data_IF_310550531868
#
_entry.id   IF_310550531868
#
_cell.length_a   1.000
_cell.length_b   1.000
_cell.length_c   1.000
_cell.angle_alpha   90.00
_cell.angle_beta   90.00
_cell.angle_gamma   90.00
#
_symmetry.space_group_name_H-M   'P 1'
#
loop_
_entity.id
_entity.type
_entity.pdbx_description
1 polymer ?
#
# COMPACT_ATOMS: atom_id res chain seq x y z
N UNK A 1 16.62 -31.33 30.23
CA UNK A 1 15.63 -30.93 29.74
C UNK A 1 15.33 -30.17 31.07
N UNK A 2 14.75 -28.97 30.50
CA UNK A 2 14.29 -27.95 31.69
C UNK A 2 13.03 -27.62 31.16
N UNK A 3 11.97 -27.92 32.25
CA UNK A 3 10.75 -27.25 31.54
C UNK A 3 10.69 -25.88 31.74
N UNK A 4 11.16 -24.94 30.88
CA UNK A 4 10.63 -23.37 31.39
C UNK A 4 9.04 -23.22 31.51
N UNK A 5 8.70 -23.17 32.56
CA UNK A 5 7.08 -22.86 33.07
C UNK A 5 6.78 -22.24 31.96
N UNK A 6 6.02 -22.20 30.94
CA UNK A 6 5.11 -20.81 30.57
C UNK A 6 4.36 -20.11 31.55
N UNK A 7 4.65 -19.14 31.71
CA UNK A 7 4.00 -18.04 32.65
C UNK A 7 2.76 -18.08 32.16
N UNK A 8 1.73 -18.48 33.13
CA UNK A 8 0.12 -18.45 32.49
C UNK A 8 -0.33 -17.11 32.56
N UNK A 9 -0.86 -16.15 31.77
CA UNK A 9 -1.62 -15.16 31.41
C UNK A 9 -2.84 -15.14 32.34
N UNK A 10 -2.78 -14.00 33.65
CA UNK A 10 -4.41 -14.08 34.11
C UNK A 10 -5.61 -13.80 33.07
N UNK A 11 -6.31 -14.37 33.68
CA UNK A 11 -7.68 -14.55 32.19
C UNK A 11 -8.11 -13.72 31.70
N UNK A 12 -7.89 -12.25 32.23
CA UNK A 12 -8.53 -11.17 31.74
C UNK A 12 -6.56 -10.56 30.53
N UNK A 13 -5.80 -10.76 31.26
CA UNK A 13 -4.58 -10.53 30.20
C UNK A 13 -4.57 -11.10 28.88
N UNK A 14 -4.60 -13.02 29.37
CA UNK A 14 -4.52 -13.92 28.17
C UNK A 14 -5.45 -13.94 26.85
N UNK A 15 -6.96 -12.86 27.32
CA UNK A 15 -7.83 -12.37 26.25
C UNK A 15 -7.39 -11.16 25.61
N UNK A 16 -7.25 -10.08 26.46
CA UNK A 16 -6.77 -8.83 25.76
C UNK A 16 -5.44 -8.60 25.21
N UNK A 17 -4.56 -9.12 25.75
CA UNK A 17 -2.54 -8.83 25.53
C UNK A 17 -1.99 -9.97 25.79
N UNK A 18 -2.23 -11.30 25.05
CA UNK A 18 -1.25 -12.65 25.50
C UNK A 18 -0.41 -12.36 24.72
N UNK A 19 0.58 -11.74 25.17
CA UNK A 19 1.84 -11.36 24.73
C UNK A 19 2.86 -11.20 25.50
N UNK A 20 3.86 -12.09 25.54
CA UNK A 20 4.94 -11.90 26.67
C UNK A 20 5.79 -10.38 26.63
N UNK A 21 6.32 -10.03 27.36
CA UNK A 21 7.49 -8.72 27.32
C UNK A 21 8.62 -8.85 26.67
N UNK A 22 9.21 -10.48 26.92
CA UNK A 22 10.38 -10.91 25.97
C UNK A 22 10.30 -10.80 24.25
N UNK A 23 8.48 -11.16 23.74
CA UNK A 23 7.93 -10.89 22.43
C UNK A 23 7.96 -9.59 22.05
N UNK A 24 7.15 -8.57 22.84
CA UNK A 24 7.05 -7.15 22.72
C UNK A 24 8.14 -6.46 21.74
N UNK A 25 9.63 -6.55 22.16
CA UNK A 25 10.36 -5.90 20.74
C UNK A 25 10.51 -6.67 19.70
N UNK A 26 10.01 -7.75 19.17
CA UNK A 26 9.82 -7.87 17.77
C UNK A 26 8.05 -7.81 17.57
N UNK A 27 7.56 -8.08 18.34
CA UNK A 27 5.94 -7.90 18.00
C UNK A 27 5.40 -6.48 17.53
N UNK A 28 5.77 -5.40 18.30
CA UNK A 28 5.70 -3.91 18.46
C UNK A 28 6.13 -3.65 16.73
N UNK A 29 7.52 -3.66 16.72
CA UNK A 29 7.62 -2.81 15.17
C UNK A 29 7.50 -3.90 14.32
N UNK A 30 6.77 -5.47 14.36
CA UNK A 30 5.92 -6.00 13.07
C UNK A 30 4.48 -4.99 13.03
N UNK A 31 3.80 -4.80 14.41
CA UNK A 31 2.43 -4.39 14.17
C UNK A 31 2.49 -3.25 13.23
N UNK A 32 3.50 -1.98 13.66
CA UNK A 32 3.62 -0.67 13.11
C UNK A 32 3.92 -0.69 11.82
N UNK A 33 4.47 -1.51 11.29
CA UNK A 33 4.70 -1.72 10.10
C UNK A 33 3.46 -1.78 9.15
N UNK A 34 3.28 -3.33 9.78
CA UNK A 34 1.59 -3.41 9.01
C UNK A 34 0.87 -1.98 9.60
N UNK A 35 0.38 -1.90 10.09
CA UNK A 35 -0.10 -0.36 10.55
C UNK A 35 -0.08 0.40 9.22
N UNK A 36 1.11 0.98 9.15
CA UNK A 36 1.36 1.84 8.49
C UNK A 36 1.06 1.23 7.01
N UNK A 37 1.32 0.07 6.71
CA UNK A 37 1.52 -0.61 5.08
C UNK A 37 -0.69 -0.81 4.92
N UNK A 38 -1.17 -0.79 5.77
CA UNK A 38 -2.92 -0.94 6.17
C UNK A 38 -3.14 0.32 5.94
N UNK A 39 -2.77 1.47 6.58
CA UNK A 39 -3.00 2.99 6.46
C UNK A 39 -2.85 3.31 5.06
N UNK A 40 -1.53 2.87 4.31
CA UNK A 40 -1.42 3.32 3.48
C UNK A 40 -2.54 2.50 2.28
N UNK A 41 -2.82 1.37 2.50
CA UNK A 41 -3.93 0.90 1.57
C UNK A 41 -5.25 1.49 1.77
N UNK A 42 -5.41 1.31 2.93
CA UNK A 42 -7.21 2.05 3.12
C UNK A 42 -7.05 3.80 2.49
N UNK A 43 -6.22 4.28 2.74
CA UNK A 43 -5.98 5.64 2.06
C UNK A 43 -5.99 5.48 0.37
N UNK A 44 -5.38 4.89 -0.38
CA UNK A 44 -4.91 4.01 -1.68
C UNK A 44 -6.56 3.60 -2.25
N UNK A 45 -7.12 2.63 -1.36
CA UNK A 45 -8.34 2.51 -1.88
C UNK A 45 -9.59 3.36 -1.71
N UNK A 46 -10.05 3.90 -1.35
CA UNK A 46 -10.66 5.09 -1.24
C UNK A 46 -10.50 6.25 -2.50
N UNK A 47 -9.25 6.76 -2.32
CA UNK A 47 -8.50 7.40 -3.44
C UNK A 47 -8.68 6.97 -4.64
N UNK A 48 -8.17 5.93 -5.33
CA UNK A 48 -8.39 5.54 -6.40
C UNK A 48 -9.85 5.25 -7.34
N UNK A 49 -10.58 5.41 -6.56
CA UNK A 49 -11.99 5.25 -7.07
C UNK A 49 -12.58 6.92 -7.38
N UNK A 50 -12.73 7.58 -6.92
CA UNK A 50 -13.11 9.02 -6.82
C UNK A 50 -11.98 9.49 -7.79
N UNK A 51 -10.37 9.63 -7.78
CA UNK A 51 -9.38 9.74 -8.68
C UNK A 51 -10.19 9.00 -10.36
N UNK A 52 -10.41 8.08 -10.44
CA UNK A 52 -10.87 7.35 -11.81
C UNK A 52 -12.71 8.16 -12.25
N UNK A 53 -13.12 8.58 -11.48
CA UNK A 53 -14.57 8.59 -11.29
C UNK A 53 -14.81 10.34 -11.67
N UNK A 54 -13.73 11.08 -10.77
CA UNK A 54 -13.62 12.91 -11.46
C UNK A 54 -13.19 12.94 -12.46
N UNK A 55 -12.50 12.16 -13.13
CA UNK A 55 -11.35 12.09 -14.50
C UNK A 55 -12.52 12.80 -15.61
N UNK A 56 -11.91 13.56 -16.46
CA UNK A 56 -12.10 14.38 -17.28
C UNK A 56 -12.81 13.12 -18.62
N UNK A 57 -14.66 13.17 -18.95
CA UNK A 57 -15.01 11.81 -19.47
C UNK A 57 -14.39 10.92 -19.14
N UNK A 58 -14.70 10.41 -17.85
CA UNK A 58 -14.69 9.72 -17.28
C UNK A 58 -15.88 9.48 -16.39
N UNK A 59 -16.31 7.77 -15.69
CA UNK A 59 -17.52 7.43 -14.60
C UNK A 59 -17.11 6.22 -14.10
N UNK A 60 -18.32 6.40 -13.05
CA UNK A 60 -17.90 4.75 -12.40
C UNK A 60 -18.15 3.61 -13.19
N UNK A 61 -18.45 3.72 -14.41
CA UNK A 61 -18.71 2.56 -15.83
C UNK A 61 -17.02 2.32 -16.70
N UNK A 62 -16.16 3.20 -16.05
CA UNK A 62 -14.85 3.03 -16.42
C UNK A 62 -14.34 1.71 -15.23
N UNK A 63 -14.76 2.22 -14.49
CA UNK A 63 -13.91 0.97 -13.49
C UNK A 63 -13.94 -0.69 -14.09
N UNK A 64 -15.21 -1.10 -13.86
CA UNK A 64 -15.38 -2.79 -14.73
C UNK A 64 -13.58 -2.93 -15.76
N UNK A 65 -13.64 -1.80 -16.87
CA UNK A 65 -13.03 -1.85 -17.81
C UNK A 65 -11.45 -1.85 -17.35
N UNK A 66 -11.18 -1.22 -16.57
CA UNK A 66 -9.63 -0.68 -15.82
C UNK A 66 -9.46 -2.49 -14.96
N UNK A 67 -10.94 -2.84 -14.50
CA UNK A 67 -10.47 -4.34 -14.04
C UNK A 67 -10.22 -5.10 -15.06
N UNK A 68 -10.72 -5.20 -15.80
CA UNK A 68 -10.84 -6.26 -16.91
C UNK A 68 -9.41 -6.43 -17.97
N UNK A 69 -9.48 -5.11 -18.12
CA UNK A 69 -7.87 -4.70 -18.90
C UNK A 69 -6.83 -4.54 -18.73
N UNK A 70 -6.63 -4.24 -17.60
CA UNK A 70 -5.53 -3.65 -16.87
C UNK A 70 -5.01 -4.13 -15.70
N UNK A 71 -5.91 -4.04 -14.45
CA UNK A 71 -5.36 -4.99 -13.09
C UNK A 71 -5.21 -6.32 -13.55
N UNK A 72 -5.95 -6.73 -14.29
CA UNK A 72 -5.81 -8.65 -14.02
C UNK A 72 -4.69 -8.88 -15.14
N UNK A 73 -4.16 -8.32 -16.29
CA UNK A 73 -3.14 -8.59 -16.92
C UNK A 73 -1.74 -7.81 -16.27
N UNK A 74 -1.97 -6.82 -15.63
CA UNK A 74 -0.57 -6.41 -14.55
C UNK A 74 -0.99 -7.12 -13.33
N UNK A 75 -1.76 -7.91 -12.93
CA UNK A 75 -1.22 -8.63 -11.83
C UNK A 75 -0.95 -10.43 -11.75
N UNK A 76 -1.17 -10.53 -13.33
CA UNK A 76 -0.40 -11.69 -13.64
C UNK A 76 1.31 -11.18 -13.80
N UNK A 77 1.49 -9.99 -14.43
CA UNK A 77 2.69 -9.42 -14.55
C UNK A 77 3.44 -9.38 -13.70
N UNK A 78 2.94 -8.80 -13.16
CA UNK A 78 3.30 -8.47 -10.95
C UNK A 78 3.84 -9.94 -10.15
N UNK A 79 2.94 -10.34 -10.53
CA UNK A 79 2.75 -12.21 -9.73
C UNK A 79 4.19 -12.83 -10.28
N UNK A 80 4.54 -12.94 -11.41
CA UNK A 80 5.69 -13.34 -12.28
C UNK A 80 6.76 -12.18 -12.02
N UNK A 81 6.93 -10.73 -12.22
CA UNK A 81 8.14 -10.05 -11.83
C UNK A 81 8.21 -10.18 -10.29
N UNK A 82 7.24 -10.67 -8.83
CA UNK A 82 8.01 -10.73 -7.73
C UNK A 82 8.27 -12.23 -7.62
N UNK A 83 8.21 -13.47 -8.42
CA UNK A 83 8.53 -14.33 -8.69
C UNK A 83 9.84 -14.58 -9.12
N UNK A 84 10.24 -13.84 -10.02
CA UNK A 84 11.35 -13.61 -10.73
C UNK A 84 12.58 -13.27 -9.49
N UNK A 85 11.73 -12.43 -9.10
CA UNK A 85 13.11 -11.27 -8.17
C UNK A 85 12.93 -12.16 -6.57
N UNK A 86 12.31 -13.00 -6.29
CA UNK A 86 12.05 -13.85 -5.31
C UNK A 86 12.87 -15.38 -5.24
N UNK A 87 12.99 -15.36 -6.63
CA UNK A 87 14.41 -16.54 -6.84
C UNK A 87 15.52 -15.93 -6.65
N UNK A 88 15.83 -14.65 -7.13
CA UNK A 88 17.21 -14.22 -7.26
C UNK A 88 17.72 -12.96 -5.45
N UNK A 89 16.93 -13.01 -5.20
CA UNK A 89 17.04 -12.10 -4.03
C UNK A 89 16.39 -12.31 -2.61
N UNK A 90 17.18 -12.27 -1.23
CA UNK A 90 16.67 -12.15 0.14
C UNK A 90 15.42 -11.47 0.55
N UNK A 91 14.65 -12.01 1.09
CA UNK A 91 13.22 -11.66 1.21
C UNK A 91 13.48 -10.06 1.72
N UNK A 92 14.56 -9.68 2.33
CA UNK A 92 15.02 -8.38 3.19
C UNK A 92 14.65 -7.41 2.11
N UNK A 93 15.85 -7.85 0.88
CA UNK A 93 15.92 -7.01 -0.44
C UNK A 93 14.62 -7.24 -1.11
N UNK A 94 13.61 -8.35 -1.27
CA UNK A 94 12.36 -8.31 -2.07
C UNK A 94 11.61 -7.29 -1.37
N UNK A 95 11.75 -6.96 0.05
CA UNK A 95 10.91 -6.05 0.76
C UNK A 95 11.31 -4.22 0.37
N UNK A 96 12.27 -3.86 -0.08
CA UNK A 96 12.89 -3.17 -0.27
C UNK A 96 12.93 -2.59 -1.49
N UNK A 97 13.24 -3.68 -2.25
CA UNK A 97 12.88 -3.45 -3.68
C UNK A 97 11.34 -3.09 -4.17
N UNK A 98 10.58 -3.94 -3.65
CA UNK A 98 8.83 -4.28 -4.17
C UNK A 98 8.56 -2.80 -3.28
N UNK A 99 8.93 -2.55 -2.41
CA UNK A 99 8.18 -1.31 -1.38
C UNK A 99 8.89 0.21 -2.27
N UNK A 100 9.87 0.05 -2.41
CA UNK A 100 10.88 1.22 -3.60
C UNK A 100 10.05 1.50 -5.31
N UNK A 101 9.65 0.29 -5.54
CA UNK A 101 9.07 0.32 -6.85
C UNK A 101 7.28 1.42 -6.48
N UNK A 102 6.59 0.91 -5.40
CA UNK A 102 5.30 1.33 -4.94
C UNK A 102 5.93 2.77 -5.00
N UNK A 103 6.17 3.15 -3.74
CA UNK A 103 6.44 4.29 -3.52
C UNK A 103 7.01 4.90 -4.11
N UNK A 104 8.06 4.77 -5.18
CA UNK A 104 8.63 5.50 -5.89
C UNK A 104 8.03 5.77 -7.08
N UNK A 105 6.80 5.25 -7.35
CA UNK A 105 5.40 4.92 -8.64
C UNK A 105 4.52 6.39 -8.11
N UNK A 106 4.10 6.29 -6.59
CA UNK A 106 3.33 7.09 -6.06
C UNK A 106 3.82 8.53 -5.87
N UNK A 107 4.81 8.97 -5.57
CA UNK A 107 5.47 9.74 -5.67
C UNK A 107 5.84 10.56 -6.74
N UNK A 108 6.16 9.59 -8.36
CA UNK A 108 6.45 9.99 -9.40
C UNK A 108 4.98 10.58 -10.02
N UNK A 109 3.74 9.88 -9.45
CA UNK A 109 2.56 10.08 -10.40
C UNK A 109 2.14 11.67 -9.12
N UNK A 110 2.28 11.67 -7.89
CA UNK A 110 1.77 13.07 -7.24
C UNK A 110 3.13 14.13 -7.93
N UNK A 111 4.13 14.30 -7.97
CA UNK A 111 5.22 15.12 -8.47
C UNK A 111 4.92 15.34 -10.19
N UNK A 112 4.92 14.19 -10.94
CA UNK A 112 5.04 14.16 -12.25
C UNK A 112 3.81 14.02 -13.09
N UNK A 113 3.42 12.85 -12.80
CA UNK A 113 2.07 12.56 -13.29
C UNK A 113 0.72 13.32 -13.54
N UNK A 114 0.34 13.55 -12.19
CA UNK A 114 -0.53 14.82 -11.79
C UNK A 114 -0.39 15.89 -12.48
N UNK A 115 0.99 16.67 -12.01
CA UNK A 115 0.97 18.15 -12.36
C UNK A 115 0.96 18.06 -14.14
N UNK A 116 1.26 17.59 -14.82
CA UNK A 116 1.87 17.14 -16.24
C UNK A 116 0.47 16.24 -16.70
N UNK A 117 -0.96 16.58 -15.83
CA UNK A 117 -2.18 15.95 -16.61
C UNK A 117 -2.62 16.23 -17.67
N UNK A 118 -2.46 17.14 -18.03
CA UNK A 118 -3.33 18.47 -19.22
C UNK A 118 -2.59 18.14 -20.66
N UNK A 119 -0.85 17.38 -20.49
CA UNK A 119 0.18 17.72 -21.21
C UNK A 119 -0.33 15.97 -21.87
N UNK A 120 -0.15 14.95 -20.76
CA UNK A 120 0.24 13.81 -21.12
C UNK A 120 -1.30 12.48 -21.35
N UNK A 121 -2.26 13.31 -20.69
CA UNK A 121 -3.23 12.71 -21.46
C UNK A 121 -3.96 12.98 -23.03
N UNK A 122 -4.11 12.00 -23.61
CA UNK A 122 -4.21 12.03 -25.11
C UNK A 122 -5.98 12.37 -25.19
N UNK A 123 -6.07 13.54 -24.67
CA UNK A 123 -7.42 14.01 -25.16
C UNK A 123 -7.93 13.70 -26.48
N UNK A 124 -7.60 14.64 -27.61
CA UNK A 124 -7.52 14.62 -28.70
C UNK A 124 -7.62 13.08 -29.42
N UNK A 125 -6.81 12.43 -29.21
CA UNK A 125 -7.46 10.82 -29.85
C UNK A 125 -8.03 9.92 -29.22
N UNK A 126 -8.88 10.02 -28.02
CA UNK A 126 -9.71 9.57 -27.31
C UNK A 126 -10.86 10.29 -27.51
N UNK A 127 -11.12 11.27 -28.22
CA UNK A 127 -12.14 12.38 -28.73
C UNK A 127 -12.48 11.67 -30.45
N UNK A 128 -11.24 11.64 -31.39
CA UNK A 128 -11.62 10.72 -32.16
C UNK A 128 -11.70 9.35 -32.45
N UNK A 129 -11.42 8.44 -31.25
CA UNK A 129 -11.84 7.39 -30.45
C UNK A 129 -13.23 7.28 -30.43
N UNK A 130 -13.87 8.46 -29.74
CA UNK A 130 -15.19 8.28 -29.29
C UNK A 130 -16.29 8.58 -30.90
N UNK A 131 -15.71 9.28 -31.48
CA UNK A 131 -16.31 9.55 -32.98
C UNK A 131 -16.55 8.17 -33.77
N UNK A 132 -15.78 7.21 -33.26
CA UNK A 132 -15.53 5.76 -34.22
C UNK A 132 -16.26 4.71 -33.72
N UNK A 133 -16.47 4.82 -32.50
CA UNK A 133 -17.07 3.93 -31.43
C UNK A 133 -18.45 3.97 -30.90
N UNK A 134 -19.10 2.81 -31.17
CA UNK A 134 -20.18 2.77 -30.19
C UNK A 134 -19.94 3.64 -28.27
N UNK A 135 -21.06 3.72 -28.17
CA UNK A 135 -21.27 4.07 -26.74
C UNK A 135 -21.09 3.35 -25.28
N UNK A 136 -21.24 1.81 -26.29
CA UNK A 136 -20.47 0.92 -24.79
C UNK A 136 -19.04 0.78 -24.70
N UNK A 137 -18.58 1.69 -25.45
CA UNK A 137 -17.04 1.41 -25.49
C UNK A 137 -16.23 2.75 -24.31
N UNK A 138 -17.05 3.69 -23.87
CA UNK A 138 -16.72 4.82 -23.36
C UNK A 138 -15.62 4.84 -22.09
N UNK A 139 -16.19 3.64 -21.58
CA UNK A 139 -15.49 2.54 -20.65
C UNK A 139 -13.59 2.80 -20.94
N UNK A 140 -13.65 1.71 -22.33
CA UNK A 140 -12.66 1.86 -22.49
C UNK A 140 -11.17 2.95 -23.37
N UNK A 141 -12.39 4.10 -23.56
CA UNK A 141 -11.72 5.26 -24.13
C UNK A 141 -11.52 5.77 -22.60
N UNK A 142 -12.12 6.41 -21.78
CA UNK A 142 -11.76 6.89 -20.58
C UNK A 142 -10.55 6.52 -19.95
N UNK A 143 -10.29 4.89 -19.88
CA UNK A 143 -9.25 4.40 -19.18
C UNK A 143 -7.88 4.68 -20.13
N UNK A 144 -8.10 5.06 -21.25
CA UNK A 144 -7.02 5.22 -22.25
C UNK A 144 -6.93 6.98 -22.37
N UNK A 145 -7.84 7.35 -22.08
CA UNK A 145 -7.67 9.36 -21.58
C UNK A 145 -7.10 9.32 -20.97
N UNK A 146 -7.34 8.86 -19.43
CA UNK A 146 -7.01 9.16 -18.42
C UNK A 146 -5.75 7.89 -18.26
N UNK A 147 -5.20 7.76 -18.80
CA UNK A 147 -4.16 6.59 -18.38
C UNK A 147 -3.48 6.42 -17.65
N UNK A 148 -2.72 7.81 -17.30
CA UNK A 148 -2.21 7.94 -15.80
C UNK A 148 -2.98 7.56 -14.29
N UNK A 149 -4.28 7.67 -14.37
CA UNK A 149 -5.53 7.78 -13.17
C UNK A 149 -5.79 6.17 -13.09
N UNK A 150 -6.03 5.22 -14.61
CA UNK A 150 -5.95 4.11 -14.61
C UNK A 150 -4.62 3.47 -13.88
N UNK A 151 -3.41 4.01 -14.15
CA UNK A 151 -2.33 3.49 -13.41
C UNK A 151 -2.16 3.57 -12.33
N UNK A 152 -2.43 4.43 -11.69
CA UNK A 152 -2.89 5.11 -9.47
C UNK A 152 -3.71 4.37 -9.55
N UNK A 153 -5.14 4.03 -10.54
CA UNK A 153 -6.09 2.42 -9.63
C UNK A 153 -4.95 1.35 -9.49
N UNK A 154 -4.79 0.65 -10.46
CA UNK A 154 -3.63 -0.75 -10.45
C UNK A 154 -3.04 -0.76 -9.72
N UNK A 155 -1.88 0.83 -9.64
CA UNK A 155 -1.01 0.15 -8.93
C UNK A 155 -1.63 0.30 -7.11
N UNK A 156 -2.59 1.05 -6.90
CA UNK A 156 -3.82 0.91 -5.51
C UNK A 156 -4.06 -0.32 -5.03
N UNK A 157 -4.75 -1.01 -6.14
CA UNK A 157 -5.28 -2.18 -6.05
C UNK A 157 -3.90 -3.23 -6.17
N UNK A 158 -3.06 -3.18 -6.48
CA UNK A 158 -1.93 -4.10 -6.36
C UNK A 158 -0.85 -4.01 -4.79
N UNK A 159 -0.85 -2.77 -4.14
CA UNK A 159 -0.47 -2.77 -3.05
C UNK A 159 -1.14 -3.62 -1.88
N UNK A 160 -2.87 -3.48 -2.35
CA UNK A 160 -3.25 -4.80 -1.16
C UNK A 160 -3.33 -5.80 -1.50
N UNK A 161 -2.79 -6.14 -2.75
CA UNK A 161 -2.54 -7.74 -3.18
C UNK A 161 -0.73 -8.06 -2.75
N UNK A 162 -0.26 -7.05 -3.31
CA UNK A 162 1.22 -7.61 -3.31
C UNK A 162 1.70 -7.06 -1.83
N UNK A 163 1.95 -5.92 -1.55
CA UNK A 163 2.57 -5.11 -0.34
C UNK A 163 1.83 -5.62 0.80
N UNK A 164 0.35 -5.80 1.32
CA UNK A 164 -0.59 -5.59 1.89
C UNK A 164 -0.30 -7.54 2.33
N UNK A 165 -0.83 -7.93 1.61
CA UNK A 165 -0.66 -9.91 1.39
C UNK A 165 0.36 -10.45 1.49
N UNK A 166 1.09 -10.17 0.09
CA UNK A 166 2.18 -10.81 -0.36
C UNK A 166 3.60 -10.68 0.74
N UNK A 167 3.96 -9.38 0.68
CA UNK A 167 5.18 -9.15 1.33
C UNK A 167 4.97 -9.51 2.86
N UNK A 168 4.32 -8.96 3.30
CA UNK A 168 3.81 -8.63 4.95
C UNK A 168 3.14 -9.92 5.57
N UNK A 169 2.94 -10.70 5.24
CA UNK A 169 2.16 -12.21 5.07
C UNK A 169 3.57 -13.18 5.09
N UNK A 170 4.05 -12.48 4.06
CA UNK A 170 5.67 -13.73 3.59
C UNK A 170 6.35 -13.11 4.72
N UNK A 171 6.91 -11.75 5.06
CA UNK A 171 8.02 -11.66 6.10
C UNK A 171 7.42 -12.37 8.08
N UNK A 172 6.19 -11.89 8.23
CA UNK A 172 5.16 -11.78 9.28
C UNK A 172 5.29 -13.99 9.69
N UNK A 173 5.16 -14.67 8.72
CA UNK A 173 4.95 -16.11 8.85
C UNK A 173 6.31 -16.23 8.90
N UNK A 174 7.79 -15.96 8.80
CA UNK A 174 9.29 -16.54 8.89
C UNK A 174 9.49 -15.97 10.13
N UNK A 175 8.93 -15.04 10.80
CA UNK A 175 9.44 -14.23 12.33
C UNK A 175 9.07 -14.82 13.00
N UNK A 176 7.53 -15.42 13.22
CA UNK A 176 6.83 -15.60 14.37
C UNK A 176 6.55 -17.19 14.05
N UNK A 177 6.34 -17.96 15.24
CA UNK A 177 6.48 -19.62 15.18
C UNK A 177 5.18 -19.30 15.50
N UNK A 178 4.27 -21.00 15.07
CA UNK A 178 3.31 -21.67 15.18
C UNK A 178 1.97 -21.19 16.60
N UNK A 179 3.28 -21.43 17.12
CA UNK A 179 2.27 -21.13 18.63
C UNK A 179 2.09 -19.71 18.70
N UNK A 180 2.92 -18.80 18.44
CA UNK A 180 2.76 -17.25 18.87
C UNK A 180 1.82 -16.96 17.46
N UNK A 181 1.40 -17.63 16.46
CA UNK A 181 0.75 -17.20 15.01
C UNK A 181 -0.75 -16.42 15.61
N UNK A 182 -1.33 -17.45 16.30
CA UNK A 182 -2.66 -17.26 16.53
C UNK A 182 -2.72 -16.20 17.67
N UNK A 183 -1.85 -15.78 18.40
CA UNK A 183 -1.94 -14.68 19.59
C UNK A 183 -1.55 -13.37 18.92
N UNK A 184 -0.41 -13.32 17.96
CA UNK A 184 0.06 -12.31 17.23
C UNK A 184 -1.13 -11.86 16.12
N UNK A 185 -1.58 -12.87 15.18
CA UNK A 185 -1.87 -12.31 14.11
C UNK A 185 -3.58 -11.62 14.58
N UNK A 186 -4.18 -12.22 14.96
CA UNK A 186 -5.63 -11.17 16.14
C UNK A 186 -5.18 -10.34 16.49
N UNK A 187 -4.10 -9.69 17.20
CA UNK A 187 -3.53 -8.12 17.39
C UNK A 187 -2.92 -7.71 16.44
N UNK A 188 -2.57 -8.28 15.55
CA UNK A 188 -1.98 -7.49 14.38
C UNK A 188 -3.67 -6.89 13.55
N UNK A 189 -4.68 -7.72 13.59
CA UNK A 189 -5.99 -7.71 12.56
C UNK A 189 -6.59 -6.61 13.40
N UNK A 190 -6.29 -6.36 14.79
CA UNK A 190 -6.60 -5.33 15.36
C UNK A 190 -5.91 -3.83 15.12
N UNK A 191 -4.78 -3.66 15.42
CA UNK A 191 -4.03 -2.33 14.84
C UNK A 191 -4.44 -2.16 13.27
N UNK A 192 -4.41 -3.27 12.67
CA UNK A 192 -4.99 -3.01 11.03
C UNK A 192 -6.40 -2.03 11.13
N UNK A 193 -7.44 -2.60 11.98
CA UNK A 193 -8.73 -1.95 11.97
C UNK A 193 -8.25 -0.49 12.29
N UNK A 194 -7.60 -0.04 13.55
CA UNK A 194 -6.79 0.56 13.82
C UNK A 194 -6.74 2.12 12.99
N UNK A 195 -5.19 1.31 12.33
CA UNK A 195 -4.76 2.00 11.43
C UNK A 195 -6.12 2.47 9.70
N UNK A 196 -6.87 1.73 9.88
CA UNK A 196 -7.73 1.91 8.60
C UNK A 196 -8.96 3.37 9.33
N UNK A 197 -9.23 3.04 10.71
CA UNK A 197 -10.00 4.58 11.00
C UNK A 197 -9.00 5.13 10.93
N UNK A 198 -8.07 5.36 11.44
CA UNK A 198 -6.91 7.23 11.28
C UNK A 198 -6.69 7.22 9.72
N UNK A 199 -6.60 5.74 9.18
CA UNK A 199 -6.49 6.62 7.16
C UNK A 199 -7.97 7.40 6.93
N UNK A 200 -9.03 6.92 7.80
CA UNK A 200 -10.17 8.28 7.50
C UNK A 200 -10.30 9.27 8.11
N UNK A 201 -9.85 9.21 9.06
CA UNK A 201 -9.84 10.67 9.28
C UNK A 201 -8.69 11.61 8.66
N UNK A 202 -7.40 10.99 8.80
CA UNK A 202 -6.23 11.52 7.76
C UNK A 202 -7.00 11.84 6.75
N UNK A 203 -7.60 11.25 5.60
CA UNK A 203 -8.24 11.56 4.51
C UNK A 203 -9.20 13.18 4.67
N UNK A 204 -10.18 12.86 5.80
CA UNK A 204 -11.01 13.92 5.52
C UNK A 204 -10.15 14.87 6.32
N UNK A 205 -9.68 15.32 7.22
CA UNK A 205 -8.42 16.24 7.56
C UNK A 205 -7.83 17.10 6.41
N UNK A 206 -7.27 16.16 6.07
CA UNK A 206 -6.34 16.29 4.09
C UNK A 206 -6.84 17.38 3.60
N UNK A 207 -8.17 16.63 3.43
CA UNK A 207 -8.93 17.06 2.00
C UNK A 207 -10.33 18.37 2.85
N UNK A 208 -9.99 18.92 3.53
CA UNK A 208 -10.13 20.66 4.29
C UNK A 208 -9.60 21.34 3.96
N UNK A 209 -10.36 22.50 3.66
CA UNK A 209 -9.66 23.40 3.49
C UNK A 209 -8.20 24.40 4.36
N UNK A 210 -8.28 23.95 5.39
CA UNK A 210 -7.40 24.15 6.46
C UNK A 210 -6.02 24.25 5.89
N UNK A 211 -5.98 23.19 5.01
CA UNK A 211 -4.26 22.52 4.85
C UNK A 211 -3.74 23.15 3.64
N UNK A 212 -3.11 24.42 3.29
CA UNK A 212 -2.47 25.06 2.07
C UNK A 212 -1.30 24.72 1.62
N UNK A 213 -0.94 24.05 0.54
CA UNK A 213 0.52 23.93 0.39
C UNK A 213 1.01 25.19 -0.48
N UNK A 214 1.64 26.12 0.30
CA UNK A 214 1.74 27.29 -0.56
C UNK A 214 2.67 27.42 -1.66
N UNK A 215 2.85 26.38 -1.91
CA UNK A 215 3.93 26.17 -3.51
C UNK A 215 3.02 25.21 -4.49
N UNK A 216 2.22 24.96 -3.95
CA UNK A 216 0.98 24.16 -5.27
C UNK A 216 0.10 25.16 -5.64
N UNK A 217 -0.38 25.70 -6.97
CA UNK A 217 -0.92 26.63 -7.81
C UNK A 217 -1.89 25.97 -8.71
N UNK A 218 -2.60 24.95 -8.15
CA UNK A 218 -3.69 23.98 -8.87
C UNK A 218 -5.11 24.47 -8.11
N UNK A 219 -5.97 23.24 -8.38
CA UNK A 219 -7.00 23.05 -7.85
C UNK A 219 -7.26 22.24 -6.39
N UNK A 220 -8.02 22.79 -5.68
CA UNK A 220 -8.14 21.84 -4.21
C UNK A 220 -8.20 20.40 -4.33
N UNK A 221 -8.73 20.19 -5.32
CA UNK A 221 -8.41 18.46 -5.39
C UNK A 221 -7.47 17.94 -5.74
N UNK A 222 -6.90 18.45 -6.43
CA UNK A 222 -4.96 18.35 -6.82
C UNK A 222 -3.90 19.05 -5.64
N UNK A 223 -4.66 19.24 -4.68
CA UNK A 223 -3.92 20.02 -3.66
C UNK A 223 -4.21 18.84 -2.48
N UNK A 224 -4.64 18.39 -2.43
CA UNK A 224 -5.72 17.44 -1.54
C UNK A 224 -5.30 15.94 -1.81
N UNK A 225 -4.92 15.76 -3.55
CA UNK A 225 -4.41 14.67 -3.64
C UNK A 225 -3.04 14.48 -3.94
N UNK A 226 -2.43 15.66 -4.09
CA UNK A 226 -0.69 15.40 -3.80
C UNK A 226 -0.43 15.39 -2.31
N UNK A 227 -0.98 16.10 -1.24
CA UNK A 227 -1.20 16.07 0.26
C UNK A 227 -1.23 14.49 0.87
N UNK A 228 -2.51 13.58 0.13
CA UNK A 228 -2.62 12.62 0.18
C UNK A 228 -1.39 11.29 -0.02
N UNK A 229 -0.73 12.07 -1.66
CA UNK A 229 0.25 11.30 -1.70
C UNK A 229 1.34 11.01 -1.13
N UNK A 230 1.67 12.58 -0.55
CA UNK A 230 2.63 12.76 0.25
C UNK A 230 2.90 12.18 1.46
N UNK A 231 1.64 11.56 2.16
CA UNK A 231 1.32 11.31 3.80
C UNK A 231 1.78 9.52 3.10
N UNK A 232 1.34 9.08 2.04
CA UNK A 232 1.91 7.83 1.33
C UNK A 232 3.03 7.09 1.46
N UNK A 233 3.67 8.85 0.66
CA UNK A 233 5.27 8.12 0.82
C UNK A 233 5.78 8.24 1.61
N UNK A 234 5.57 9.22 2.70
CA UNK A 234 5.92 9.39 3.90
C UNK A 234 5.85 7.91 4.73
N UNK A 235 4.72 7.20 4.97
CA UNK A 235 4.34 6.31 5.71
C UNK A 235 5.02 5.17 4.94
N UNK A 236 5.12 4.97 3.80
CA UNK A 236 5.96 3.88 3.13
C UNK A 236 7.51 4.01 3.11
N UNK A 237 8.32 5.18 3.58
CA UNK A 237 9.59 5.65 3.88
C UNK A 237 9.74 4.91 5.16
N UNK A 238 9.07 5.36 6.16
CA UNK A 238 8.72 5.21 7.79
C UNK A 238 8.65 3.61 7.98
N UNK A 239 7.96 2.54 6.99
CA UNK A 239 7.53 1.72 6.90
C UNK A 239 9.13 0.69 6.63
N UNK A 240 9.90 1.64 5.68
CA UNK A 240 11.07 1.00 5.44
C UNK A 240 12.53 1.11 6.20
N UNK A 241 12.32 2.38 6.65
CA UNK A 241 13.18 2.63 8.66
C UNK A 241 12.86 1.58 9.35
N UNK A 242 12.00 1.75 9.46
CA UNK A 242 11.58 0.65 10.40
C UNK A 242 11.82 -0.68 10.34
N UNK A 243 11.58 -1.08 9.11
CA UNK A 243 11.92 -2.49 8.71
C UNK A 243 13.38 -2.78 8.61
N UNK A 244 14.26 -1.62 8.25
CA UNK A 244 15.70 -1.99 8.74
C UNK A 244 16.13 -1.82 10.16
N UNK A 245 15.39 -1.42 10.88
CA UNK A 245 15.27 -1.38 12.57
C UNK A 245 14.96 -2.70 12.85
N UNK A 246 14.04 -3.72 12.47
CA UNK A 246 14.22 -4.71 12.68
C UNK A 246 15.28 -5.45 12.11
N UNK A 247 15.43 -5.48 11.06
CA UNK A 247 16.07 -6.48 10.10
C UNK A 247 18.12 -6.22 11.14
N UNK A 248 18.36 -5.44 11.73
CA UNK A 248 19.69 -4.97 12.29
C UNK A 248 19.46 -5.48 13.97
N UNK A 249 18.27 -5.47 14.13
CA UNK A 249 18.18 -5.48 15.88
C UNK A 249 18.06 -6.85 15.64
N UNK A 250 17.14 -7.68 15.06
CA UNK A 250 16.90 -9.21 15.17
C UNK A 250 17.67 -10.12 14.07
N UNK A 251 17.83 -9.96 12.77
CA UNK A 251 18.72 -10.74 11.90
C UNK A 251 19.69 -10.76 12.15
N UNK A 252 20.57 -9.60 12.62
CA UNK A 252 22.58 -9.45 12.60
C UNK A 252 23.03 -10.53 14.03
N UNK A 253 22.35 -10.56 14.56
CA UNK A 253 22.23 -11.56 16.05
C UNK A 253 22.43 -13.18 16.41
N UNK A 254 21.70 -13.62 14.56
CA UNK A 254 21.25 -14.72 14.58
C UNK A 254 22.59 -15.17 13.61
N UNK A 255 23.05 -14.29 12.98
CA UNK A 255 24.11 -14.91 11.61
C UNK A 255 25.40 -14.32 12.47
N UNK A 256 25.71 -14.27 13.54
CA UNK A 256 27.15 -14.70 13.80
C UNK A 256 27.90 -15.80 13.24
N UNK A 257 28.66 -15.27 12.94
CA UNK A 257 29.67 -16.78 12.66
C UNK A 257 29.98 -17.01 14.29
N UNK A 258 29.64 -18.22 15.01
CA UNK A 258 30.11 -19.18 15.80
C UNK A 258 31.97 -19.03 15.18
N UNK A 259 32.66 -18.33 15.06
CA UNK A 259 34.10 -18.58 15.29
C UNK A 259 34.74 -17.80 15.94
#
# INVERSE_FOLDING_TARGET
>A
MTNASAVQFGRIRSTLWPIHASELKKFIPMLIIYALIVFNYSILKTTKDTLVMTAKASGAGTIPFIKVWVLMPMTLFVTYLYTKIANQYRREQIFYIMMALFVGFFALFAFVLYPFQNYIHPHAFADTLQSYLPEGFQGLIAMLRNWSFTLFYVMSELWGTTIMTVLFWGFANEVTSIQDAKRYYAILGVGANIATMLAGEAISYLSSDGFSLPFYHGDSWGQSLSLISLVIVFSGLASMLLFRYVNNAFYQCNHCPFV
#
